data_IF_208293128434
#
_entry.id   IF_208293128434
#
_cell.length_a   1.000
_cell.length_b   1.000
_cell.length_c   1.000
_cell.angle_alpha   90.00
_cell.angle_beta   90.00
_cell.angle_gamma   90.00
#
_symmetry.space_group_name_H-M   'P 1'
#
loop_
_entity.id
_entity.type
_entity.pdbx_description
1 polymer ?
#
# COMPACT_ATOMS: atom_id res chain seq x y z
N UNK A 1 -38.94 -49.44 72.81
CA UNK A 1 -39.45 -48.39 73.82
C UNK A 1 -39.13 -46.49 73.70
N UNK A 2 -38.85 -46.22 72.75
CA UNK A 2 -39.40 -44.85 72.71
C UNK A 2 -38.87 -43.93 73.84
N UNK A 3 -38.44 -43.02 73.44
CA UNK A 3 -38.73 -41.68 72.72
C UNK A 3 -37.45 -40.67 72.63
N UNK A 4 -36.78 -40.65 71.70
CA UNK A 4 -37.25 -39.74 70.68
C UNK A 4 -37.43 -37.76 71.25
N UNK A 5 -36.72 -36.89 70.21
CA UNK A 5 -36.83 -35.46 69.27
C UNK A 5 -36.43 -34.63 70.91
N UNK A 6 -35.34 -33.94 70.50
CA UNK A 6 -35.52 -32.37 70.21
C UNK A 6 -33.56 -32.35 69.30
N UNK A 7 -34.84 -31.94 67.98
CA UNK A 7 -34.23 -31.00 67.12
C UNK A 7 -33.52 -29.80 67.35
N UNK A 8 -32.69 -29.00 67.60
CA UNK A 8 -32.23 -27.79 66.33
C UNK A 8 -30.74 -27.15 67.45
N UNK A 9 -30.13 -26.93 66.55
CA UNK A 9 -29.25 -25.33 66.63
C UNK A 9 -28.31 -25.49 67.40
N UNK A 10 -27.36 -25.65 67.20
CA UNK A 10 -25.83 -25.24 67.96
C UNK A 10 -24.77 -25.07 66.24
N UNK A 11 -24.88 -24.25 66.09
CA UNK A 11 -24.00 -23.17 65.24
C UNK A 11 -22.21 -23.48 65.79
N UNK A 12 -21.49 -23.16 65.17
CA UNK A 12 -20.15 -23.62 64.94
C UNK A 12 -19.42 -22.83 66.21
N UNK A 13 -19.66 -22.58 67.59
CA UNK A 13 -18.85 -22.60 68.07
C UNK A 13 -18.18 -23.21 69.29
N UNK A 14 -18.31 -24.70 68.78
CA UNK A 14 -18.01 -25.19 70.08
C UNK A 14 -16.27 -25.33 70.49
N UNK A 15 -16.19 -24.01 71.52
CA UNK A 15 -14.81 -23.87 71.66
C UNK A 15 -13.81 -24.90 72.40
N UNK A 16 -12.48 -24.64 71.52
CA UNK A 16 -11.61 -25.59 72.25
C UNK A 16 -11.63 -25.82 73.40
N UNK A 17 -11.49 -24.61 74.03
CA UNK A 17 -11.47 -24.92 75.60
C UNK A 17 -12.62 -26.05 76.51
N UNK A 18 -13.50 -26.10 75.87
CA UNK A 18 -14.75 -26.93 76.25
C UNK A 18 -13.94 -28.55 76.47
N UNK A 19 -13.54 -28.79 75.06
CA UNK A 19 -12.75 -30.02 74.26
C UNK A 19 -11.59 -30.41 75.15
N UNK A 20 -10.85 -29.10 75.65
CA UNK A 20 -9.60 -29.31 76.60
C UNK A 20 -9.60 -29.57 77.86
N UNK A 21 -11.04 -28.79 78.26
CA UNK A 21 -11.42 -29.44 79.95
C UNK A 21 -12.17 -30.62 80.38
N UNK A 22 -12.54 -30.69 79.23
CA UNK A 22 -13.19 -32.40 79.41
C UNK A 22 -11.63 -33.77 79.19
N UNK A 23 -11.12 -33.32 78.32
CA UNK A 23 -9.92 -34.13 77.90
C UNK A 23 -8.98 -34.40 79.53
N UNK A 24 -8.93 -33.28 79.91
CA UNK A 24 -8.12 -32.64 81.03
C UNK A 24 -8.73 -33.27 82.37
N UNK A 25 -10.19 -33.59 82.67
CA UNK A 25 -10.54 -34.27 83.41
C UNK A 25 -10.53 -35.02 83.43
N UNK A 26 -10.86 -36.17 82.26
CA UNK A 26 -10.64 -37.59 82.58
C UNK A 26 -9.40 -37.82 82.36
N UNK A 27 -8.27 -37.26 82.39
CA UNK A 27 -6.98 -37.31 82.65
C UNK A 27 -6.78 -37.85 84.04
N UNK A 28 -7.42 -36.57 84.98
CA UNK A 28 -6.99 -36.24 85.63
C UNK A 28 -7.65 -37.12 86.95
N UNK A 29 -8.71 -37.90 86.51
CA UNK A 29 -9.63 -39.17 87.20
C UNK A 29 -8.70 -40.53 86.45
N UNK A 30 -8.24 -40.96 85.51
CA UNK A 30 -7.58 -42.11 85.05
C UNK A 30 -5.77 -42.41 86.34
N UNK A 31 -5.58 -40.95 86.46
CA UNK A 31 -4.51 -40.83 87.46
C UNK A 31 -4.21 -40.93 88.25
N UNK A 32 -5.84 -40.59 89.38
CA UNK A 32 -5.80 -40.93 90.27
C UNK A 32 -6.42 -42.04 90.51
N UNK A 33 -7.04 -43.02 89.71
CA UNK A 33 -8.03 -44.33 89.79
C UNK A 33 -6.24 -45.35 89.55
N UNK A 34 -5.02 -44.52 88.70
CA UNK A 34 -3.71 -45.27 88.66
C UNK A 34 -3.01 -45.04 90.19
N UNK A 35 -3.26 -43.63 90.84
CA UNK A 35 -2.09 -43.91 92.08
C UNK A 35 -3.54 -44.85 93.58
N UNK A 36 -4.49 -44.94 93.25
CA UNK A 36 -5.32 -45.64 94.52
C UNK A 36 -5.00 -46.96 93.78
N UNK A 37 -4.96 -47.81 92.84
CA UNK A 37 -4.34 -49.02 92.30
C UNK A 37 -2.78 -49.41 92.68
N UNK A 38 -2.06 -48.21 92.65
CA UNK A 38 -0.68 -48.37 93.45
C UNK A 38 -0.06 -48.75 94.30
N UNK A 39 -1.06 -48.64 95.40
CA UNK A 39 -1.04 -48.60 97.03
C UNK A 39 -1.52 -49.92 97.42
N UNK A 40 -2.41 -50.44 96.61
CA UNK A 40 -3.09 -52.09 97.14
C UNK A 40 -3.12 -53.30 96.39
N UNK A 41 -2.15 -53.14 95.65
CA UNK A 41 -1.62 -54.89 94.68
C UNK A 41 -0.02 -54.97 94.88
N UNK A 42 -0.16 -56.38 95.06
CA UNK A 42 1.44 -57.15 94.76
C UNK A 42 1.73 -56.35 93.38
N UNK A 43 2.99 -56.89 93.39
CA UNK A 43 3.75 -56.30 92.42
C UNK A 43 4.11 -57.23 90.92
N UNK A 44 3.25 -58.39 90.62
CA UNK A 44 2.99 -59.52 89.79
C UNK A 44 1.43 -59.25 89.59
N UNK A 45 0.58 -58.45 89.45
CA UNK A 45 -0.80 -57.95 89.08
C UNK A 45 -0.88 -56.96 88.32
N UNK A 46 -0.14 -55.65 89.28
CA UNK A 46 -0.24 -54.36 88.33
C UNK A 46 0.48 -54.58 87.10
N UNK A 47 1.49 -55.41 86.40
CA UNK A 47 2.07 -55.47 84.99
C UNK A 47 1.33 -56.04 84.16
N UNK A 48 -0.09 -57.09 84.47
CA UNK A 48 -0.40 -57.53 83.55
C UNK A 48 -1.84 -56.81 83.58
N UNK A 49 -2.10 -55.73 84.34
CA UNK A 49 -3.01 -54.44 84.21
C UNK A 49 -2.35 -53.47 83.40
N UNK A 50 -1.34 -53.34 83.78
CA UNK A 50 -0.84 -52.03 82.59
C UNK A 50 -0.76 -52.67 81.38
N UNK A 51 -0.20 -53.86 81.36
CA UNK A 51 -0.30 -54.27 79.52
C UNK A 51 -1.81 -54.20 78.92
N UNK A 52 -2.10 -55.10 79.43
CA UNK A 52 -4.13 -54.87 78.70
C UNK A 52 -4.88 -53.52 78.65
N UNK A 53 -4.42 -52.54 79.66
CA UNK A 53 -4.88 -51.12 79.42
C UNK A 53 -3.66 -50.27 78.35
N UNK A 54 -2.69 -50.88 78.28
CA UNK A 54 -1.48 -50.19 77.09
C UNK A 54 -1.88 -51.07 75.63
N UNK A 55 -2.39 -51.83 75.79
CA UNK A 55 -3.48 -52.63 74.28
C UNK A 55 -4.69 -52.13 73.56
N UNK A 56 -5.46 -51.72 74.88
CA UNK A 56 -6.40 -51.28 74.42
C UNK A 56 -6.80 -49.78 74.53
N UNK A 57 -5.40 -48.80 74.94
CA UNK A 57 -5.21 -47.75 74.79
C UNK A 57 -4.64 -47.70 72.84
N UNK A 58 -4.13 -48.47 72.77
CA UNK A 58 -3.18 -48.75 71.40
C UNK A 58 -4.37 -48.79 69.90
N UNK A 59 -5.34 -49.84 70.97
CA UNK A 59 -6.46 -50.09 70.38
C UNK A 59 -7.87 -49.10 69.36
N UNK A 60 -8.11 -48.37 70.67
CA UNK A 60 -8.63 -47.01 70.60
C UNK A 60 -7.93 -45.77 70.15
N UNK A 61 -6.66 -45.46 70.03
CA UNK A 61 -5.77 -44.56 69.21
C UNK A 61 -5.74 -44.77 67.97
N UNK A 62 -5.84 -45.91 67.36
CA UNK A 62 -5.84 -46.68 65.96
C UNK A 62 -7.43 -46.48 65.76
N UNK A 63 -8.70 -47.28 66.12
CA UNK A 63 -9.86 -46.40 65.51
C UNK A 63 -10.46 -44.84 65.72
N UNK A 64 -9.63 -43.86 66.29
CA UNK A 64 -9.89 -42.73 66.09
C UNK A 64 -9.25 -41.77 64.97
N UNK A 65 -7.72 -42.11 64.92
CA UNK A 65 -7.34 -41.86 64.00
C UNK A 65 -7.84 -42.67 62.49
N UNK A 66 -7.94 -43.61 62.62
CA UNK A 66 -8.95 -44.03 61.23
C UNK A 66 -10.38 -43.33 61.15
N UNK A 67 -11.06 -42.88 61.94
CA UNK A 67 -12.14 -41.84 61.57
C UNK A 67 -11.79 -40.33 61.51
N UNK A 68 -11.04 -39.84 62.46
CA UNK A 68 -10.51 -38.52 61.69
C UNK A 68 -9.83 -38.28 60.57
N UNK A 69 -9.06 -39.62 60.17
CA UNK A 69 -8.67 -39.29 58.52
C UNK A 69 -9.63 -39.80 57.44
N UNK A 70 -10.69 -40.72 57.63
CA UNK A 70 -11.72 -40.59 56.86
C UNK A 70 -12.51 -39.74 56.32
N UNK A 71 -12.69 -38.94 58.04
CA UNK A 71 -13.58 -37.65 57.62
C UNK A 71 -12.57 -36.50 56.81
N UNK A 72 -11.33 -35.88 57.30
CA UNK A 72 -10.64 -34.96 56.61
C UNK A 72 -10.65 -35.29 54.81
N UNK A 73 -10.00 -36.78 54.57
CA UNK A 73 -10.46 -37.17 53.33
C UNK A 73 -11.72 -36.74 52.61
N UNK A 74 -13.06 -37.34 53.56
CA UNK A 74 -14.44 -36.93 52.79
C UNK A 74 -14.50 -35.42 52.90
N UNK A 75 -13.90 -34.82 53.36
CA UNK A 75 -14.12 -33.03 53.59
C UNK A 75 -12.95 -32.71 52.22
N UNK A 76 -12.16 -32.97 52.25
CA UNK A 76 -11.12 -33.09 51.15
C UNK A 76 -11.76 -33.08 49.61
N UNK A 77 -12.51 -34.76 49.89
CA UNK A 77 -12.93 -34.58 48.34
C UNK A 77 -14.19 -34.37 48.13
N UNK A 78 -14.63 -33.83 49.16
CA UNK A 78 -16.16 -33.03 48.67
C UNK A 78 -15.79 -31.38 48.60
N UNK A 79 -14.90 -30.48 49.28
CA UNK A 79 -14.15 -29.22 48.58
C UNK A 79 -13.91 -29.71 47.01
N UNK A 80 -12.94 -30.82 46.80
CA UNK A 80 -12.92 -30.99 45.50
C UNK A 80 -13.36 -30.98 44.23
N UNK A 81 -14.78 -31.89 44.63
CA UNK A 81 -15.91 -32.08 43.59
C UNK A 81 -16.61 -30.42 43.33
N UNK A 82 -16.44 -29.82 44.62
CA UNK A 82 -17.48 -28.76 44.53
C UNK A 82 -16.31 -27.43 43.84
N UNK A 83 -15.35 -27.22 44.02
CA UNK A 83 -14.14 -26.61 42.89
C UNK A 83 -14.73 -27.61 41.39
N UNK A 84 -14.57 -27.95 41.16
CA UNK A 84 -14.79 -28.79 39.92
C UNK A 84 -16.10 -28.63 39.25
N UNK A 85 -17.45 -28.86 39.97
CA UNK A 85 -18.42 -27.93 39.13
C UNK A 85 -19.05 -26.80 39.11
N UNK A 86 -17.86 -26.06 39.96
CA UNK A 86 -17.96 -24.18 39.62
C UNK A 86 -17.44 -23.97 37.98
N UNK A 87 -16.64 -24.87 37.43
CA UNK A 87 -15.40 -25.18 36.02
C UNK A 87 -16.54 -25.52 34.75
N UNK A 88 -17.60 -26.00 34.91
CA UNK A 88 -18.45 -25.94 34.03
C UNK A 88 -18.87 -24.82 33.64
N UNK A 89 -18.07 -23.74 33.07
CA UNK A 89 -18.29 -22.31 32.51
C UNK A 89 -18.98 -23.04 31.30
N UNK A 90 -20.11 -23.22 31.01
CA UNK A 90 -21.34 -23.25 29.93
C UNK A 90 -20.58 -22.27 28.50
N UNK A 91 -19.99 -23.07 28.03
CA UNK A 91 -19.29 -22.63 26.29
C UNK A 91 -20.78 -21.93 25.90
N UNK A 92 -20.86 -20.59 25.43
CA UNK A 92 -22.23 -19.74 24.78
C UNK A 92 -21.24 -19.56 23.59
N UNK A 93 -22.47 -20.26 22.16
CA UNK A 93 -22.51 -19.77 21.02
C UNK A 93 -23.26 -18.83 20.58
N UNK A 94 -22.05 -18.08 19.30
CA UNK A 94 -22.84 -16.43 19.33
C UNK A 94 -22.60 -16.68 17.66
N UNK A 95 -23.57 -16.20 16.75
CA UNK A 95 -22.97 -15.69 15.25
C UNK A 95 -23.11 -14.59 15.29
N UNK A 96 -21.86 -14.08 14.60
CA UNK A 96 -21.49 -12.47 14.82
C UNK A 96 -21.53 -11.90 12.94
N UNK A 97 -22.25 -11.36 12.14
CA UNK A 97 -22.02 -10.73 11.06
C UNK A 97 -21.06 -10.03 10.73
N UNK A 98 -20.41 -10.62 9.87
CA UNK A 98 -19.96 -8.76 9.49
C UNK A 98 -19.76 -8.17 8.41
N UNK A 99 -19.92 -6.79 7.83
CA UNK A 99 -20.36 -6.20 7.07
C UNK A 99 -19.21 -5.73 5.76
N UNK A 100 -18.41 -5.14 6.45
CA UNK A 100 -17.11 -4.75 5.66
C UNK A 100 -15.95 -5.41 5.70
N UNK A 101 -15.32 -5.92 6.53
CA UNK A 101 -14.01 -6.58 6.83
C UNK A 101 -14.18 -8.31 6.44
N UNK A 102 -13.69 -8.80 5.96
CA UNK A 102 -14.09 -10.39 5.55
C UNK A 102 -13.37 -11.37 6.81
N UNK A 103 -14.32 -12.07 6.50
CA UNK A 103 -14.94 -13.20 7.94
C UNK A 103 -13.16 -14.09 8.13
N UNK A 104 -13.14 -14.69 6.73
CA UNK A 104 -11.71 -15.23 6.87
C UNK A 104 -10.46 -14.62 7.82
N UNK A 105 -9.88 -12.73 7.56
CA UNK A 105 -9.58 -12.46 8.01
C UNK A 105 -9.16 -12.46 9.72
N UNK A 106 -10.61 -11.85 9.80
CA UNK A 106 -10.85 -11.44 11.29
C UNK A 106 -10.82 -13.12 11.95
N UNK A 107 -11.59 -14.27 11.56
CA UNK A 107 -10.75 -15.34 12.34
C UNK A 107 -9.30 -15.48 12.30
N UNK A 108 -8.52 -15.23 11.42
CA UNK A 108 -7.28 -15.66 11.32
C UNK A 108 -6.41 -15.03 12.74
N UNK A 109 -6.84 -13.30 12.56
CA UNK A 109 -6.21 -12.67 13.60
C UNK A 109 -6.63 -12.73 15.51
N UNK A 110 -8.25 -13.20 15.41
CA UNK A 110 -9.07 -13.77 16.56
C UNK A 110 -8.16 -15.25 17.44
N UNK A 111 -7.53 -16.20 15.96
CA UNK A 111 -6.72 -17.20 16.28
C UNK A 111 -5.87 -17.20 16.47
N UNK A 112 -4.92 -15.96 16.31
CA UNK A 112 -3.56 -15.54 16.69
C UNK A 112 -3.61 -16.27 18.32
N UNK A 113 -2.57 -16.79 18.64
CA UNK A 113 -1.99 -16.98 20.02
C UNK A 113 -1.44 -16.12 20.86
N UNK A 114 -0.87 -15.38 20.31
CA UNK A 114 -0.45 -13.79 21.06
C UNK A 114 -1.38 -12.68 21.41
N UNK A 115 -2.91 -12.42 20.68
CA UNK A 115 -3.84 -11.78 20.98
C UNK A 115 -4.87 -12.28 22.05
N UNK A 116 -4.55 -13.95 22.67
CA UNK A 116 -5.71 -14.23 23.53
C UNK A 116 -6.48 -13.97 23.31
N UNK A 117 -7.38 -13.87 22.63
CA UNK A 117 -9.30 -13.63 22.45
C UNK A 117 -10.02 -14.51 22.71
N UNK A 118 -9.56 -15.49 22.70
CA UNK A 118 -10.57 -16.78 22.87
C UNK A 118 -9.59 -17.85 24.03
N UNK A 119 -10.56 -18.61 24.79
CA UNK A 119 -9.81 -19.75 25.99
C UNK A 119 -9.57 -20.65 25.58
N UNK A 120 -8.58 -21.29 26.74
CA UNK A 120 -8.38 -22.94 26.11
C UNK A 120 -9.13 -23.70 25.41
N UNK A 121 -10.57 -23.48 25.36
CA UNK A 121 -11.52 -23.99 25.16
C UNK A 121 -12.46 -23.56 23.85
N UNK A 122 -12.04 -22.42 23.62
CA UNK A 122 -12.48 -21.65 22.59
C UNK A 122 -12.64 -22.06 21.40
N UNK A 123 -13.55 -22.37 20.40
CA UNK A 123 -13.88 -22.78 18.79
C UNK A 123 -13.96 -21.35 18.12
N UNK A 124 -14.05 -21.29 17.06
CA UNK A 124 -13.90 -19.81 15.86
C UNK A 124 -14.12 -20.36 14.47
N UNK A 125 -15.04 -20.50 13.88
CA UNK A 125 -15.38 -20.92 12.73
C UNK A 125 -16.21 -19.57 11.79
N UNK A 126 -15.51 -19.39 10.79
CA UNK A 126 -15.92 -18.78 9.52
C UNK A 126 -16.74 -19.51 8.82
N UNK A 127 -17.50 -18.66 8.41
CA UNK A 127 -18.59 -18.80 6.73
C UNK A 127 -18.14 -17.82 5.99
N UNK A 128 -17.66 -18.01 4.72
CA UNK A 128 -17.04 -17.14 3.86
C UNK A 128 -18.50 -16.66 2.85
N UNK A 129 -19.82 -17.74 2.67
CA UNK A 129 -20.47 -17.42 1.67
C UNK A 129 -21.46 -16.11 2.26
N UNK A 130 -21.74 -16.33 4.03
CA UNK A 130 -22.91 -15.79 4.77
C UNK A 130 -21.56 -14.40 5.04
N UNK A 131 -20.68 -14.16 5.22
CA UNK A 131 -19.81 -13.33 6.06
C UNK A 131 -19.79 -13.23 7.69
N UNK A 132 -19.88 -14.71 8.22
CA UNK A 132 -20.28 -14.45 9.38
C UNK A 132 -19.15 -15.76 10.03
N UNK A 133 -19.24 -15.31 11.26
CA UNK A 133 -17.94 -15.67 12.47
C UNK A 133 -19.05 -16.21 13.47
N UNK A 134 -19.12 -17.88 13.57
CA UNK A 134 -19.24 -18.59 14.38
C UNK A 134 -18.32 -18.46 16.00
N UNK A 135 -18.92 -18.15 16.94
CA UNK A 135 -17.61 -18.16 17.52
C UNK A 135 -18.15 -18.82 19.31
N UNK A 136 -17.86 -20.00 19.94
CA UNK A 136 -18.08 -20.99 20.36
C UNK A 136 -17.15 -20.82 21.82
N UNK A 137 -17.41 -20.12 23.13
CA UNK A 137 -16.59 -19.77 23.92
C UNK A 137 -17.13 -19.16 25.55
N UNK A 138 -16.31 -18.81 26.94
CA UNK A 138 -16.78 -18.45 27.87
C UNK A 138 -17.50 -16.90 27.21
N UNK A 139 -18.30 -16.40 28.23
CA UNK A 139 -19.10 -15.45 28.17
C UNK A 139 -18.59 -13.84 28.12
N UNK A 140 -17.15 -14.19 28.99
CA UNK A 140 -16.28 -12.70 28.78
C UNK A 140 -15.39 -13.16 27.76
N UNK A 141 -14.89 -14.31 27.02
CA UNK A 141 -14.54 -13.99 25.69
C UNK A 141 -15.05 -13.58 24.35
N UNK A 142 -16.61 -14.18 24.44
CA UNK A 142 -17.47 -13.60 23.74
C UNK A 142 -17.50 -12.00 23.73
N UNK A 143 -17.88 -11.45 24.79
CA UNK A 143 -18.09 -10.55 25.08
C UNK A 143 -16.83 -9.42 24.63
N UNK A 144 -15.58 -9.24 24.59
CA UNK A 144 -14.49 -8.57 24.05
C UNK A 144 -14.47 -9.11 22.84
N UNK A 145 -14.40 -10.39 21.88
CA UNK A 145 -14.62 -10.30 20.92
C UNK A 145 -16.03 -9.51 19.82
N UNK A 146 -17.28 -9.42 20.50
CA UNK A 146 -17.78 -8.62 20.27
C UNK A 146 -17.58 -7.23 19.93
N UNK A 147 -16.62 -6.32 21.38
CA UNK A 147 -16.26 -5.36 21.49
C UNK A 147 -15.33 -4.82 20.53
N UNK A 148 -14.45 -5.75 20.31
CA UNK A 148 -13.12 -5.99 18.78
C UNK A 148 -13.72 -5.81 17.63
N UNK A 149 -15.33 -6.54 17.44
CA UNK A 149 -15.51 -6.64 15.83
C UNK A 149 -16.51 -4.85 15.88
N UNK A 150 -16.83 -4.71 16.70
CA UNK A 150 -17.87 -3.51 16.43
C UNK A 150 -16.74 -2.11 16.21
N UNK A 151 -15.60 -2.25 16.63
CA UNK A 151 -14.33 -1.06 16.72
C UNK A 151 -13.80 -1.15 15.18
N UNK A 152 -13.92 -2.49 14.86
CA UNK A 152 -12.98 -3.12 13.20
C UNK A 152 -13.57 -3.05 12.05
N UNK A 153 -15.01 -3.22 12.04
CA UNK A 153 -16.12 -3.82 11.29
C UNK A 153 -16.57 -1.93 10.95
N UNK A 154 -15.80 -0.92 10.39
CA UNK A 154 -16.32 -0.03 10.04
C UNK A 154 -16.07 -0.30 8.52
N UNK A 155 -16.51 0.98 7.94
CA UNK A 155 -16.48 1.53 6.41
C UNK A 155 -14.77 1.98 6.54
N UNK A 156 -14.90 1.39 5.49
CA UNK A 156 -13.19 1.74 5.04
C UNK A 156 -13.65 3.13 3.91
N UNK A 157 -12.53 4.17 4.28
CA UNK A 157 -12.69 5.23 3.44
C UNK A 157 -12.73 4.98 1.75
N UNK A 158 -13.38 5.62 1.24
CA UNK A 158 -12.89 6.00 -0.62
C UNK A 158 -12.27 7.71 -0.45
N UNK A 159 -11.54 7.54 -1.73
CA UNK A 159 -10.56 8.70 -2.13
C UNK A 159 -10.78 8.51 -3.27
N UNK A 160 -10.86 9.83 -4.18
CA UNK A 160 -11.15 10.18 -5.17
C UNK A 160 -9.53 10.80 -5.52
N UNK A 161 -8.96 10.23 -6.24
CA UNK A 161 -7.75 10.71 -6.74
C UNK A 161 -7.75 10.89 -8.17
N UNK A 162 -7.46 12.88 -8.19
CA UNK A 162 -6.87 13.54 -9.74
C UNK A 162 -5.86 13.76 -9.60
N UNK A 163 -5.03 13.52 -10.90
CA UNK A 163 -3.97 14.09 -12.01
C UNK A 163 -4.14 14.71 -12.61
N UNK A 164 -3.35 15.41 -12.88
CA UNK A 164 -3.30 16.38 -13.91
C UNK A 164 -2.19 16.50 -14.79
N UNK A 165 -1.99 16.21 -16.08
CA UNK A 165 -0.43 16.55 -16.45
C UNK A 165 -1.09 17.22 -17.35
N UNK A 166 -0.21 18.72 -17.76
CA UNK A 166 -0.10 19.79 -18.38
C UNK A 166 1.29 19.89 -19.16
N UNK A 167 1.14 19.53 -20.49
CA UNK A 167 2.36 19.39 -21.38
C UNK A 167 2.30 20.59 -22.51
N UNK A 168 3.00 21.29 -22.30
CA UNK A 168 3.29 22.77 -23.53
C UNK A 168 4.50 22.50 -24.38
N UNK A 169 4.56 22.65 -25.63
CA UNK A 169 5.26 22.49 -26.55
C UNK A 169 5.45 23.95 -27.53
N UNK A 170 6.15 24.27 -27.41
CA UNK A 170 6.44 25.72 -27.94
C UNK A 170 7.58 25.81 -29.13
N UNK A 171 7.22 25.55 -30.61
CA UNK A 171 8.52 25.57 -31.81
C UNK A 171 8.19 27.10 -32.27
N UNK A 172 9.86 27.42 -32.38
CA UNK A 172 9.98 28.97 -33.59
C UNK A 172 11.26 28.71 -34.07
N UNK A 173 10.63 28.98 -35.36
CA UNK A 173 11.64 28.61 -36.74
C UNK A 173 11.95 30.03 -37.41
N UNK A 174 12.83 30.14 -37.27
CA UNK A 174 13.49 31.44 -38.58
C UNK A 174 14.70 31.02 -39.13
N UNK A 175 14.66 31.23 -40.63
CA UNK A 175 14.98 31.21 -41.52
C UNK A 175 15.40 32.51 -42.82
N UNK A 176 16.16 32.97 -43.00
CA UNK A 176 16.57 33.84 -44.13
C UNK A 176 18.04 33.41 -44.92
N UNK A 177 17.75 33.58 -45.94
CA UNK A 177 18.71 33.32 -47.05
C UNK A 177 18.13 34.14 -48.36
N UNK A 178 19.43 34.27 -49.18
CA UNK A 178 19.56 35.13 -50.56
C UNK A 178 19.93 34.10 -51.70
N UNK A 179 19.25 34.12 -52.77
CA UNK A 179 20.09 33.71 -53.73
C UNK A 179 20.85 34.59 -54.70
N UNK A 180 21.24 34.40 -55.20
CA UNK A 180 22.46 35.69 -56.81
C UNK A 180 22.90 34.62 -57.57
N UNK A 181 22.44 34.53 -59.13
CA UNK A 181 22.25 34.28 -60.14
C UNK A 181 22.92 35.63 -61.15
N UNK A 182 24.17 34.98 -61.69
CA UNK A 182 24.26 36.48 -62.78
C UNK A 182 24.29 34.93 -64.48
N UNK A 183 23.56 35.56 -64.88
CA UNK A 183 23.06 34.92 -66.31
C UNK A 183 23.68 35.49 -67.41
N UNK A 184 24.54 34.98 -68.28
CA UNK A 184 25.00 35.34 -69.51
C UNK A 184 23.91 35.02 -70.76
N UNK A 185 23.02 35.82 -71.71
CA UNK A 185 22.02 35.01 -72.30
C UNK A 185 23.31 34.68 -73.62
N UNK A 186 23.19 33.39 -73.78
CA UNK A 186 23.79 32.32 -75.09
C UNK A 186 23.03 33.18 -76.39
N UNK A 187 24.09 33.80 -77.23
CA UNK A 187 23.49 34.44 -78.03
C UNK A 187 23.01 33.06 -79.16
N UNK A 188 23.58 31.46 -79.37
CA UNK A 188 23.46 31.13 -80.00
C UNK A 188 22.22 29.91 -79.36
N UNK A 189 21.18 30.32 -80.84
CA UNK A 189 19.82 29.28 -81.15
C UNK A 189 20.30 28.37 -81.54
N UNK A 190 20.05 26.76 -80.40
CA UNK A 190 19.65 25.75 -81.06
C UNK A 190 19.21 24.94 -79.68
N UNK A 191 18.52 24.95 -78.78
CA UNK A 191 18.25 23.51 -78.23
C UNK A 191 16.98 24.32 -77.12
N UNK A 192 15.83 23.54 -77.13
CA UNK A 192 14.44 23.92 -76.35
C UNK A 192 14.99 23.57 -74.64
N UNK A 193 15.96 22.97 -74.45
CA UNK A 193 16.55 22.08 -73.10
C UNK A 193 17.82 23.89 -72.87
N UNK A 194 17.60 24.62 -72.46
CA UNK A 194 18.35 25.66 -72.48
C UNK A 194 19.18 25.38 -70.63
N UNK A 195 20.33 24.38 -70.44
CA UNK A 195 21.22 24.70 -69.77
C UNK A 195 22.01 26.03 -69.60
N UNK A 196 21.37 26.99 -69.24
CA UNK A 196 21.59 28.31 -68.90
C UNK A 196 22.96 28.42 -68.09
N UNK A 197 23.95 28.64 -68.81
CA UNK A 197 25.36 28.84 -68.23
C UNK A 197 25.54 29.53 -67.04
N UNK A 198 25.21 28.96 -65.77
CA UNK A 198 25.23 29.34 -64.64
C UNK A 198 26.60 29.68 -63.96
N UNK A 199 27.16 30.75 -64.66
CA UNK A 199 28.64 30.92 -64.24
C UNK A 199 28.91 31.19 -62.53
N UNK A 200 28.04 32.07 -62.02
CA UNK A 200 28.39 31.93 -60.91
C UNK A 200 27.01 32.05 -60.27
N UNK A 201 26.53 30.98 -59.23
CA UNK A 201 25.04 31.07 -58.47
C UNK A 201 25.73 30.66 -56.96
N UNK A 202 25.48 31.64 -56.50
CA UNK A 202 25.31 31.72 -54.72
C UNK A 202 24.05 31.31 -54.08
N UNK A 203 23.53 29.78 -54.43
CA UNK A 203 22.17 29.69 -53.63
C UNK A 203 22.11 29.53 -52.05
N UNK A 204 22.05 30.34 -51.51
CA UNK A 204 21.73 30.44 -50.06
C UNK A 204 20.36 30.82 -49.24
N UNK A 205 19.60 30.39 -50.41
CA UNK A 205 17.79 30.49 -50.18
C UNK A 205 17.90 29.52 -48.95
N UNK A 206 16.41 30.12 -48.06
CA UNK A 206 15.69 29.70 -46.92
C UNK A 206 15.42 28.10 -47.42
N UNK A 207 15.57 27.09 -46.61
CA UNK A 207 14.84 26.13 -47.11
C UNK A 207 13.54 25.70 -46.30
N UNK A 208 12.66 24.81 -47.05
CA UNK A 208 11.46 24.51 -45.99
C UNK A 208 11.61 23.52 -44.96
N UNK A 209 11.55 24.25 -43.98
CA UNK A 209 11.28 23.33 -42.45
C UNK A 209 10.04 23.11 -42.12
N UNK A 210 9.25 23.67 -41.83
CA UNK A 210 7.84 23.66 -41.82
C UNK A 210 6.68 23.75 -42.58
N UNK A 211 7.32 25.04 -43.22
CA UNK A 211 6.24 25.75 -44.53
C UNK A 211 6.85 26.24 -45.52
N UNK A 212 6.80 27.07 -46.80
CA UNK A 212 7.68 27.09 -48.07
C UNK A 212 7.87 28.52 -47.12
N UNK A 213 9.18 29.15 -47.28
CA UNK A 213 9.85 30.11 -47.73
C UNK A 213 8.67 31.55 -48.60
N UNK A 214 8.72 32.36 -47.97
CA UNK A 214 8.19 33.92 -49.01
C UNK A 214 9.68 34.22 -49.62
N UNK A 215 9.32 34.42 -50.75
CA UNK A 215 10.55 35.08 -51.52
C UNK A 215 10.58 36.11 -52.56
N UNK A 216 11.18 37.20 -52.64
CA UNK A 216 11.28 38.95 -53.47
C UNK A 216 12.59 38.20 -54.72
N UNK A 217 12.48 38.45 -55.60
CA UNK A 217 13.21 38.68 -56.52
C UNK A 217 13.25 39.91 -57.06
N UNK A 218 14.86 40.68 -57.85
CA UNK A 218 15.18 41.09 -58.31
C UNK A 218 16.09 41.06 -59.47
N UNK A 219 15.52 41.00 -60.81
CA UNK A 219 16.04 41.54 -61.77
C UNK A 219 16.67 41.90 -62.64
N UNK A 220 18.01 43.09 -63.02
CA UNK A 220 18.66 43.76 -63.57
C UNK A 220 19.60 43.27 -64.68
N UNK A 221 19.35 43.76 -65.85
CA UNK A 221 19.24 43.71 -67.02
C UNK A 221 19.98 45.13 -67.69
N UNK A 222 21.27 44.29 -68.38
CA UNK A 222 21.79 45.53 -68.94
C UNK A 222 21.95 45.58 -70.20
N UNK A 223 21.87 46.47 -71.13
CA UNK A 223 21.11 46.38 -73.16
C UNK A 223 22.33 46.30 -73.52
N UNK A 224 23.65 46.45 -72.76
CA UNK A 224 25.44 46.64 -73.60
C UNK A 224 25.82 45.47 -73.58
N UNK A 225 25.84 44.79 -72.85
CA UNK A 225 26.13 43.55 -72.18
C UNK A 225 25.73 42.08 -72.04
N UNK A 226 24.39 42.34 -72.19
CA UNK A 226 23.48 41.04 -71.94
C UNK A 226 23.47 40.50 -70.69
N UNK A 227 24.34 40.94 -69.89
CA UNK A 227 24.13 40.70 -68.79
C UNK A 227 22.43 40.70 -67.47
N UNK A 228 22.40 39.37 -67.07
CA UNK A 228 21.39 39.40 -66.17
C UNK A 228 21.83 39.49 -64.41
N UNK A 229 21.96 40.23 -63.98
CA UNK A 229 21.86 39.86 -62.15
C UNK A 229 20.55 39.42 -61.80
N UNK A 230 20.36 38.51 -61.27
CA UNK A 230 18.90 38.01 -60.42
C UNK A 230 19.70 37.74 -59.08
N UNK A 231 18.60 38.45 -58.16
CA UNK A 231 18.73 38.69 -56.91
C UNK A 231 17.25 38.26 -56.26
N UNK A 232 17.14 36.93 -55.73
CA UNK A 232 15.74 36.49 -54.83
C UNK A 232 16.67 36.57 -53.16
N UNK A 233 15.99 36.80 -52.40
CA UNK A 233 15.92 37.36 -51.19
C UNK A 233 14.80 36.68 -50.19
N UNK A 234 14.83 35.58 -49.53
CA UNK A 234 14.27 34.41 -49.13
C UNK A 234 13.78 34.28 -47.57
N UNK A 235 12.62 34.33 -47.14
CA UNK A 235 12.51 34.29 -45.20
C UNK A 235 11.41 33.58 -45.02
N UNK A 236 11.45 33.12 -44.01
CA UNK A 236 10.67 31.86 -42.93
C UNK A 236 10.52 32.62 -42.06
N UNK A 237 9.57 32.74 -41.10
CA UNK A 237 9.62 32.63 -39.39
C UNK A 237 7.91 31.89 -39.41
N UNK A 238 7.98 31.04 -38.75
CA UNK A 238 7.19 30.18 -38.04
C UNK A 238 7.46 29.81 -36.45
N UNK A 239 5.56 29.91 -36.04
CA UNK A 239 5.75 29.76 -34.76
C UNK A 239 4.44 28.77 -34.60
N UNK A 240 4.76 27.49 -33.51
CA UNK A 240 3.88 27.06 -33.23
C UNK A 240 3.90 26.56 -31.73
N UNK A 241 2.66 26.25 -31.27
CA UNK A 241 2.07 26.27 -30.15
C UNK A 241 1.34 24.88 -29.76
N UNK A 242 1.33 24.28 -29.12
CA UNK A 242 1.09 22.63 -28.26
C UNK A 242 0.10 22.93 -26.99
N UNK A 243 -0.71 22.90 -26.72
CA UNK A 243 -0.75 22.52 -24.60
C UNK A 243 -1.73 21.29 -25.00
N UNK A 244 -1.41 19.98 -24.48
CA UNK A 244 -2.03 19.11 -23.88
C UNK A 244 -1.94 19.21 -22.39
N UNK A 245 -3.64 18.51 -22.26
CA UNK A 245 -4.26 18.50 -20.88
C UNK A 245 -4.92 17.34 -20.59
N UNK A 246 -3.76 16.24 -19.68
CA UNK A 246 -4.63 15.17 -19.56
C UNK A 246 -4.64 15.01 -17.86
N UNK A 247 -6.26 14.77 -18.08
CA UNK A 247 -6.80 14.44 -16.11
C UNK A 247 -7.36 13.37 -15.89
N UNK A 248 -6.91 11.87 -15.56
CA UNK A 248 -7.20 10.85 -15.13
C UNK A 248 -7.65 10.80 -14.00
N UNK A 249 -9.03 10.31 -13.64
CA UNK A 249 -9.48 10.61 -12.49
C UNK A 249 -9.81 8.96 -11.98
N UNK A 250 -9.54 8.12 -10.34
CA UNK A 250 -10.41 7.38 -10.68
C UNK A 250 -10.21 7.54 -8.82
N UNK A 251 -11.77 6.06 -8.30
CA UNK A 251 -11.86 6.21 -6.81
C UNK A 251 -11.13 4.83 -6.54
N UNK A 252 -10.07 5.24 -5.08
CA UNK A 252 -10.09 4.22 -4.65
C UNK A 252 -10.42 4.01 -3.16
N UNK A 253 -10.21 2.86 -2.57
CA UNK A 253 -10.45 2.55 -1.10
C UNK A 253 -8.97 2.69 -0.01
N UNK A 254 -9.16 2.87 0.70
CA UNK A 254 -7.71 2.82 1.71
C UNK A 254 -7.18 1.60 1.70
N UNK A 255 -5.22 1.86 1.73
CA UNK A 255 -4.25 0.69 1.34
C UNK A 255 -4.84 0.14 0.29
N UNK A 256 -5.73 0.05 -0.65
CA UNK A 256 -6.12 -1.11 -1.99
C UNK A 256 -4.93 -0.59 -3.24
N UNK A 257 -4.77 -0.96 -3.54
CA UNK A 257 -3.98 -0.61 -5.13
C UNK A 257 -5.08 -0.25 -6.21
N UNK A 258 -4.97 0.82 -6.84
CA UNK A 258 -6.42 0.85 -7.51
C UNK A 258 -5.20 1.51 -9.19
N UNK A 259 -6.15 1.10 -10.45
CA UNK A 259 -5.46 1.50 -11.48
C UNK A 259 -6.65 1.98 -12.58
N UNK A 260 -5.74 2.84 -13.40
CA UNK A 260 -6.53 3.08 -14.50
C UNK A 260 -5.70 3.72 -15.67
N UNK A 261 -6.08 2.83 -16.73
CA UNK A 261 -5.21 3.07 -18.04
C UNK A 261 -6.06 3.72 -19.26
N UNK A 262 -5.98 4.40 -20.30
CA UNK A 262 -6.30 4.76 -21.58
C UNK A 262 -5.56 4.93 -22.40
N UNK A 263 -5.86 4.05 -23.98
CA UNK A 263 -4.80 4.07 -25.06
C UNK A 263 -4.75 2.85 -25.81
N UNK A 264 -4.04 2.74 -26.40
CA UNK A 264 -3.91 1.75 -27.52
C UNK A 264 -2.67 0.94 -27.50
N UNK A 265 -2.98 -0.58 -28.27
CA UNK A 265 -1.53 -1.86 -28.05
C UNK A 265 -0.75 -1.61 -29.60
N UNK A 266 -0.07 -0.98 -29.53
CA UNK A 266 1.01 -0.77 -30.73
C UNK A 266 1.63 -2.18 -30.94
N UNK A 267 0.90 -3.02 -32.15
CA UNK A 267 1.43 -4.10 -32.71
C UNK A 267 2.82 -4.03 -33.47
N UNK A 268 4.04 -4.85 -33.21
CA UNK A 268 5.05 -4.61 -33.82
C UNK A 268 5.69 -6.31 -33.95
N UNK A 269 6.71 -6.58 -35.25
CA UNK A 269 7.09 -7.62 -35.33
C UNK A 269 8.87 -7.99 -34.57
N UNK A 270 7.94 -9.44 -33.91
CA UNK A 270 9.56 -9.87 -33.38
C UNK A 270 9.79 -11.00 -33.91
N UNK A 271 11.16 -10.84 -34.22
CA UNK A 271 12.08 -11.95 -34.73
C UNK A 271 12.55 -13.12 -33.97
N UNK A 272 11.45 -14.05 -33.42
CA UNK A 272 12.17 -15.40 -33.20
C UNK A 272 13.46 -15.97 -33.34
N UNK A 273 14.16 -16.47 -32.63
CA UNK A 273 15.09 -17.67 -32.51
C UNK A 273 14.92 -18.69 -33.09
N UNK A 274 13.99 -19.09 -33.76
CA UNK A 274 13.67 -20.21 -34.43
C UNK A 274 13.56 -19.46 -36.23
N UNK A 275 13.49 -17.88 -36.31
CA UNK A 275 13.49 -17.35 -37.56
C UNK A 275 11.83 -17.24 -37.85
N UNK A 276 11.21 -17.77 -36.91
CA UNK A 276 9.91 -17.34 -37.21
C UNK A 276 9.15 -15.68 -37.08
N UNK A 277 8.21 -14.86 -37.35
CA UNK A 277 7.57 -14.19 -37.16
C UNK A 277 6.80 -14.05 -36.05
N UNK A 278 6.99 -13.34 -34.70
CA UNK A 278 5.63 -13.32 -33.87
C UNK A 278 4.89 -11.75 -33.96
N UNK A 279 4.09 -11.61 -33.05
CA UNK A 279 3.77 -10.17 -33.14
C UNK A 279 3.68 -10.01 -31.66
N UNK A 280 4.05 -8.75 -31.00
CA UNK A 280 4.11 -8.73 -29.68
C UNK A 280 3.29 -7.10 -29.95
N UNK A 281 2.98 -6.74 -29.00
CA UNK A 281 1.96 -5.41 -28.51
C UNK A 281 2.94 -4.77 -27.53
N UNK A 282 2.64 -3.46 -27.66
CA UNK A 282 3.22 -2.63 -26.61
C UNK A 282 2.29 -1.70 -26.36
N UNK A 283 2.17 -1.48 -25.11
CA UNK A 283 0.87 -0.49 -24.32
C UNK A 283 1.67 0.79 -25.28
N UNK A 284 0.98 1.51 -25.39
CA UNK A 284 0.97 3.49 -25.35
C UNK A 284 -0.19 3.76 -25.04
N UNK A 285 -0.49 3.82 -23.56
CA UNK A 285 -1.25 4.15 -22.54
C UNK A 285 -1.32 5.56 -22.03
N UNK A 286 -2.65 6.35 -21.22
CA UNK A 286 -2.22 7.60 -20.38
C UNK A 286 -2.47 6.34 -19.02
N UNK A 287 -1.99 6.00 -18.29
CA UNK A 287 -2.25 5.66 -16.79
C UNK A 287 -1.88 6.22 -15.51
N UNK A 288 -2.43 5.99 -14.46
CA UNK A 288 -2.25 6.36 -13.36
C UNK A 288 -2.58 5.26 -11.95
N UNK A 289 -1.72 4.63 -11.81
CA UNK A 289 -2.13 3.87 -10.25
C UNK A 289 -1.70 4.52 -9.23
N UNK A 290 -1.90 3.90 -8.43
CA UNK A 290 -2.19 5.16 -7.03
C UNK A 290 -2.56 3.66 -5.73
N UNK A 291 -1.45 3.92 -4.65
CA UNK A 291 -1.91 2.94 -3.20
C UNK A 291 -2.31 4.01 -2.08
N UNK A 292 -3.30 4.56 -1.89
CA UNK A 292 -3.54 5.72 -0.84
C UNK A 292 -3.42 5.19 0.48
N UNK A 293 -3.33 5.85 0.76
CA UNK A 293 -3.18 6.02 2.78
C UNK A 293 -3.53 6.59 3.32
N UNK A 294 -4.58 6.76 4.56
CA UNK A 294 -5.02 8.00 5.13
C UNK A 294 -4.25 8.05 6.73
N UNK A 295 -3.62 9.49 6.96
CA UNK A 295 -2.95 9.00 8.05
C UNK A 295 -4.16 9.66 9.24
N UNK A 296 -3.81 9.48 10.66
CA UNK A 296 -4.29 9.98 11.56
C UNK A 296 -4.67 11.20 12.03
N UNK A 297 -3.60 11.94 11.26
CA UNK A 297 -4.21 13.40 10.76
C UNK A 297 -4.89 13.85 9.98
N UNK A 298 -5.25 12.74 9.28
CA UNK A 298 -6.68 13.33 7.83
C UNK A 298 -5.38 13.87 6.31
N UNK A 299 -4.44 13.44 6.52
CA UNK A 299 -3.26 13.37 5.57
C UNK A 299 -3.36 12.14 4.42
N UNK A 300 -3.21 12.63 3.41
CA UNK A 300 -3.15 10.72 2.44
C UNK A 300 -1.63 11.07 1.63
N UNK A 301 -1.27 9.80 2.37
CA UNK A 301 0.19 9.06 1.65
C UNK A 301 -0.13 8.37 0.66
N UNK A 302 0.66 8.56 -0.80
CA UNK A 302 0.65 7.95 -1.92
C UNK A 302 0.95 7.66 -2.51
N UNK A 303 1.70 6.28 -2.84
CA UNK A 303 2.36 5.70 -3.56
C UNK A 303 1.99 5.79 -5.14
N UNK A 304 2.49 6.70 -6.30
CA UNK A 304 2.27 7.29 -7.51
C UNK A 304 3.05 6.99 -8.44
N UNK A 305 2.24 5.55 -9.21
CA UNK A 305 2.61 5.88 -10.68
C UNK A 305 1.85 6.38 -11.55
N UNK A 306 2.99 7.65 -12.41
CA UNK A 306 1.94 8.12 -13.89
C UNK A 306 2.73 8.01 -14.66
N UNK A 307 1.94 7.48 -15.81
CA UNK A 307 2.58 7.36 -16.67
C UNK A 307 1.78 7.61 -18.11
N UNK A 308 2.37 8.50 -19.37
CA UNK A 308 1.59 8.84 -20.54
C UNK A 308 2.49 8.61 -21.86
N UNK A 309 2.40 7.14 -22.38
CA UNK A 309 2.70 7.30 -23.28
C UNK A 309 1.99 7.54 -24.94
N UNK A 310 2.45 7.65 -26.15
CA UNK A 310 1.98 7.87 -27.16
C UNK A 310 2.98 7.24 -27.76
N UNK A 311 1.97 7.31 -29.12
CA UNK A 311 3.61 6.87 -30.37
C UNK A 311 3.67 8.35 -31.26
N UNK A 312 5.15 7.99 -31.20
CA UNK A 312 6.26 9.05 -32.40
C UNK A 312 5.41 9.36 -33.24
N UNK A 313 5.37 8.35 -33.99
CA UNK A 313 4.97 8.60 -36.20
C UNK A 313 6.59 7.69 -36.14
N UNK A 314 7.58 7.95 -35.53
CA UNK A 314 8.76 7.38 -36.36
C UNK A 314 8.99 6.10 -35.94
N UNK A 315 8.89 5.58 -37.01
CA UNK A 315 9.95 3.90 -37.24
C UNK A 315 11.22 3.56 -37.25
N UNK A 316 11.73 2.75 -36.83
CA UNK A 316 12.90 2.18 -37.02
C UNK A 316 12.85 0.87 -37.73
N UNK A 317 13.25 0.14 -38.69
CA UNK A 317 13.65 -1.17 -39.45
C UNK A 317 11.63 -1.45 -38.85
N UNK A 318 10.35 -0.58 -40.00
CA UNK A 318 9.20 -0.75 -39.16
C UNK A 318 8.72 -0.94 -37.80
N UNK A 319 9.58 -1.16 -36.96
CA UNK A 319 9.53 -1.02 -35.70
C UNK A 319 8.94 0.32 -35.03
N UNK A 320 7.90 0.62 -34.02
CA UNK A 320 7.41 2.06 -33.95
C UNK A 320 8.33 2.56 -32.37
N UNK A 321 8.20 3.52 -32.80
CA UNK A 321 9.13 4.51 -31.26
C UNK A 321 7.95 4.79 -30.83
N UNK A 322 7.96 4.73 -28.87
CA UNK A 322 7.20 5.42 -28.25
C UNK A 322 7.97 6.21 -27.33
N UNK A 323 7.14 7.48 -27.63
CA UNK A 323 7.44 8.11 -26.49
C UNK A 323 6.53 8.19 -24.85
N UNK A 324 7.82 8.12 -23.79
CA UNK A 324 7.19 8.12 -22.50
C UNK A 324 7.34 9.10 -22.05
N UNK A 325 6.44 9.33 -21.01
CA UNK A 325 6.43 10.04 -19.95
C UNK A 325 5.86 9.33 -18.88
N UNK A 326 7.23 9.48 -17.66
CA UNK A 326 6.72 8.44 -16.35
C UNK A 326 6.88 9.21 -15.11
N UNK A 327 6.06 9.28 -14.25
CA UNK A 327 6.77 9.89 -12.75
C UNK A 327 6.28 8.70 -11.70
N UNK A 328 7.54 8.15 -10.87
CA UNK A 328 7.19 7.32 -9.94
C UNK A 328 7.38 8.02 -8.64
N UNK A 329 6.79 8.37 -8.05
CA UNK A 329 7.11 9.19 -6.46
C UNK A 329 5.94 8.78 -5.60
N UNK A 330 6.37 8.53 -3.73
CA UNK A 330 5.30 8.92 -2.89
C UNK A 330 5.47 10.02 -2.22
N UNK A 331 4.14 10.61 -2.12
CA UNK A 331 3.99 11.95 -1.42
C UNK A 331 2.96 12.21 -0.34
N UNK A 332 2.71 13.48 0.77
CA UNK A 332 2.06 13.41 1.51
C UNK A 332 0.97 14.37 1.44
N UNK A 333 0.00 14.55 1.26
CA UNK A 333 -1.10 15.82 0.91
C UNK A 333 -2.00 15.70 1.36
N UNK A 334 -2.54 16.38 2.01
CA UNK A 334 -4.03 17.10 2.75
C UNK A 334 -4.70 16.93 1.75
N UNK A 335 -5.97 16.71 2.67
CA UNK A 335 -7.26 16.40 1.80
C UNK A 335 -7.74 17.44 1.17
N UNK A 336 -7.98 17.13 -0.06
CA UNK A 336 -8.61 18.50 -1.09
C UNK A 336 -7.75 19.24 -1.72
N UNK A 337 -6.44 19.23 -1.13
CA UNK A 337 -4.97 20.35 -1.78
C UNK A 337 -4.41 19.53 -2.84
N UNK A 338 -4.36 20.04 -3.67
CA UNK A 338 -3.18 20.29 -5.16
C UNK A 338 -1.78 20.48 -4.90
N UNK A 339 -1.01 19.47 -5.28
CA UNK A 339 0.57 19.64 -5.21
C UNK A 339 0.94 19.52 -6.35
N UNK A 340 2.08 19.87 -6.62
CA UNK A 340 3.09 19.78 -7.74
C UNK A 340 3.68 18.61 -7.19
N UNK A 341 3.64 17.35 -8.14
CA UNK A 341 4.37 16.39 -7.79
C UNK A 341 5.63 16.36 -8.29
N UNK A 342 6.20 17.13 -9.89
CA UNK A 342 6.88 17.79 -10.34
C UNK A 342 7.03 18.17 -11.83
N UNK A 343 7.92 18.02 -12.74
CA UNK A 343 8.10 18.38 -13.86
C UNK A 343 9.48 18.46 -14.60
N UNK A 344 9.34 18.85 -16.15
CA UNK A 344 10.20 18.36 -16.60
C UNK A 344 10.74 19.85 -17.80
N UNK A 345 11.39 20.81 -17.55
CA UNK A 345 11.69 22.04 -18.73
C UNK A 345 12.70 21.19 -19.42
N UNK A 346 12.69 21.08 -20.77
CA UNK A 346 13.65 21.55 -21.89
C UNK A 346 13.39 22.20 -23.12
N UNK A 347 14.69 23.01 -23.49
CA UNK A 347 15.15 24.21 -24.43
C UNK A 347 16.25 23.55 -25.34
N UNK A 348 15.41 23.39 -26.78
CA UNK A 348 16.67 22.90 -27.78
C UNK A 348 16.68 24.19 -28.86
N UNK A 349 17.72 24.83 -28.65
CA UNK A 349 18.23 25.82 -29.37
C UNK A 349 19.30 25.20 -30.46
N UNK A 350 19.18 25.25 -31.70
CA UNK A 350 20.29 24.90 -32.87
C UNK A 350 20.33 26.77 -33.73
N UNK A 351 21.37 26.81 -33.70
CA UNK A 351 21.41 28.08 -34.79
C UNK A 351 22.70 27.88 -35.73
N UNK A 352 22.24 27.69 -37.13
CA UNK A 352 22.78 27.26 -38.06
C UNK A 352 23.03 28.56 -39.16
N UNK A 353 24.39 28.83 -39.52
CA UNK A 353 24.71 30.09 -40.48
C UNK A 353 25.86 29.40 -41.54
N UNK A 354 25.39 29.19 -42.48
CA UNK A 354 25.74 28.98 -43.71
C UNK A 354 26.18 30.39 -44.69
N UNK A 355 27.32 30.37 -44.72
CA UNK A 355 27.97 31.47 -45.28
C UNK A 355 29.01 31.60 -46.84
N UNK A 356 29.25 32.37 -47.65
CA UNK A 356 30.76 32.58 -48.78
C UNK A 356 31.48 32.99 -47.55
N UNK A 357 32.88 32.11 -47.55
CA UNK A 357 34.10 32.53 -47.41
C UNK A 357 34.63 33.84 -47.27
N UNK A 358 35.01 34.82 -46.82
CA UNK A 358 35.27 36.10 -46.79
C UNK A 358 33.97 37.22 -46.74
N UNK A 359 33.20 37.30 -48.10
CA UNK A 359 31.75 37.65 -48.16
C UNK A 359 31.11 37.74 -47.18
N UNK A 360 30.89 36.40 -46.26
CA UNK A 360 29.94 36.59 -45.66
C UNK A 360 30.45 37.15 -44.11
N UNK A 361 31.49 37.80 -43.92
CA UNK A 361 32.43 38.22 -42.24
C UNK A 361 32.20 39.79 -42.56
N UNK A 362 31.67 40.29 -43.76
CA UNK A 362 31.64 41.80 -44.24
C UNK A 362 30.68 42.76 -43.17
N UNK A 363 31.23 44.11 -42.32
CA UNK A 363 29.88 44.63 -41.90
C UNK A 363 29.08 44.93 -42.82
N UNK A 364 27.95 45.09 -42.23
CA UNK A 364 26.51 45.53 -43.15
C UNK A 364 26.05 44.64 -44.50
N UNK A 365 26.95 44.51 -45.44
CA UNK A 365 27.08 43.50 -46.51
C UNK A 365 27.03 42.04 -46.50
N UNK A 366 27.57 41.41 -45.30
CA UNK A 366 27.62 40.45 -45.02
C UNK A 366 26.48 39.22 -44.75
N UNK A 367 25.17 40.25 -44.00
CA UNK A 367 23.87 39.58 -44.60
C UNK A 367 23.40 38.84 -45.79
N UNK A 368 24.04 39.70 -46.68
CA UNK A 368 23.43 39.31 -47.81
C UNK A 368 24.19 38.04 -48.33
N UNK A 369 25.79 37.76 -47.75
CA UNK A 369 26.18 36.56 -48.48
C UNK A 369 26.33 35.52 -46.99
N UNK A 370 25.46 35.28 -46.45
CA UNK A 370 24.67 34.43 -45.71
C UNK A 370 23.60 34.28 -45.43
N UNK A 371 23.45 32.87 -44.96
CA UNK A 371 21.79 32.29 -44.64
C UNK A 371 22.06 32.14 -43.31
N UNK A 372 20.69 32.55 -42.31
CA UNK A 372 20.79 32.04 -40.74
C UNK A 372 19.50 31.62 -40.36
N UNK A 373 19.81 30.37 -40.10
CA UNK A 373 18.73 29.07 -39.49
C UNK A 373 18.55 29.42 -38.09
N UNK A 374 17.74 29.58 -37.61
CA UNK A 374 18.06 29.59 -36.01
C UNK A 374 16.24 28.62 -35.55
N UNK A 375 16.00 27.55 -35.02
CA UNK A 375 15.06 26.74 -34.70
C UNK A 375 15.38 26.55 -33.11
N UNK A 376 14.41 27.09 -32.24
CA UNK A 376 14.07 27.15 -31.06
C UNK A 376 12.58 26.03 -30.63
N UNK A 377 12.87 25.45 -29.82
CA UNK A 377 12.23 24.46 -29.43
C UNK A 377 11.96 24.27 -28.01
N UNK A 378 10.61 24.46 -26.95
CA UNK A 378 11.11 24.63 -25.44
C UNK A 378 9.64 23.63 -25.35
N UNK A 379 9.50 22.55 -24.60
CA UNK A 379 8.39 21.48 -24.25
C UNK A 379 8.87 21.75 -22.64
N UNK A 380 7.64 21.59 -21.80
CA UNK A 380 7.76 22.11 -20.62
C UNK A 380 6.14 20.76 -19.75
N UNK A 381 6.87 19.42 -19.02
CA UNK A 381 5.77 19.11 -18.34
C UNK A 381 5.60 19.30 -17.43
N UNK A 382 4.34 19.62 -16.74
CA UNK A 382 3.99 19.79 -15.12
C UNK A 382 3.08 18.59 -14.43
N UNK A 383 3.20 18.09 -13.38
CA UNK A 383 2.17 16.96 -13.23
C UNK A 383 1.99 17.33 -11.65
N UNK A 384 0.05 17.65 -11.58
CA UNK A 384 -0.02 17.59 -10.86
C UNK A 384 -1.04 16.39 -10.13
N UNK A 385 -1.31 16.41 -8.47
CA UNK A 385 -2.23 15.77 -8.24
C UNK A 385 -2.90 16.09 -6.99
N UNK A 386 -4.71 16.00 -6.93
CA UNK A 386 -5.58 16.30 -5.80
C UNK A 386 -5.91 15.41 -5.35
N UNK A 387 -5.76 15.01 -4.05
CA UNK A 387 -6.48 13.73 -3.55
C UNK A 387 -7.74 14.27 -2.71
N UNK A 388 -9.13 13.25 -2.83
CA UNK A 388 -10.22 14.08 -2.28
C UNK A 388 -11.10 12.91 -1.57
N UNK A 389 -10.80 12.66 -0.07
CA UNK A 389 -11.62 11.53 1.17
C UNK A 389 -12.98 12.42 0.73
N UNK A 390 -13.49 10.70 0.14
CA UNK A 390 -15.31 10.99 0.51
C UNK A 390 -15.54 10.19 1.63
N UNK A 391 -16.66 10.81 2.29
CA UNK A 391 -17.29 10.53 3.36
C UNK A 391 -18.70 9.50 3.17
#
# INVERSE_FOLDING_TARGET
>A
MTINLISSRVNTKFSKTKLIILLAGIICLVCLIFLYLKTSLSLSEQAKVNQKLSDDLSLLKSEYHKKLTHEAVKITKKKKQHSNEIILRTNINRLFQVHYAKSMELAQIIRDTNNRFLSNTGLIVYDNRTNSLWVEDNRNAVEKIAKFLNKVDIPQQQILIEAKLVYISKNSAKDLGIKFGILEPDTNNDDSNKNIKNLLNIDLAALPLEASPATIGMALTTLSQSILLDMELSALESEGLAEIIANPKLLATDQVPAIIESGEDIPYQEFTVSGATSVSFKKAVLSLKVVPKVTYDGKLMMSLVINQDSDSGKRVQGVPIIMTKSIETDVIVKNGQTIVLGGVYKQDKNNSVIRVPFLGYLPIVGNLFRRTSSKLRNEELLIFITPKILH
#
